data_IF_444100727749
#
_entry.id   IF_444100727749
#
_cell.length_a   1.000
_cell.length_b   1.000
_cell.length_c   1.000
_cell.angle_alpha   90.00
_cell.angle_beta   90.00
_cell.angle_gamma   90.00
#
_symmetry.space_group_name_H-M   'P 1'
#
loop_
_entity.id
_entity.type
_entity.pdbx_description
1 polymer ?
#
# COMPACT_ATOMS: atom_id res chain seq x y z
N UNK A 1 -1.86 8.61 21.88
CA UNK A 1 -1.29 9.16 22.36
C UNK A 1 -1.38 10.33 21.69
N UNK A 2 -2.17 11.96 21.77
CA UNK A 2 -1.77 12.65 21.10
C UNK A 2 0.21 13.26 20.84
N UNK A 3 0.80 13.44 19.79
CA UNK A 3 2.21 13.90 19.73
C UNK A 3 2.82 15.18 20.60
N UNK A 4 3.80 14.97 20.98
CA UNK A 4 4.30 16.02 21.86
C UNK A 4 4.37 17.32 21.38
N UNK A 5 3.65 18.45 21.60
CA UNK A 5 3.87 20.05 20.78
C UNK A 5 4.65 20.22 20.58
N UNK A 6 6.23 20.17 21.39
CA UNK A 6 7.45 20.35 20.68
C UNK A 6 7.57 19.11 19.62
N UNK A 7 7.21 17.93 19.25
CA UNK A 7 7.59 16.87 18.27
C UNK A 7 6.80 17.88 17.14
N UNK A 8 5.64 18.14 17.10
CA UNK A 8 4.97 18.84 15.99
C UNK A 8 5.39 19.85 15.85
N UNK A 9 6.04 20.96 16.34
CA UNK A 9 6.02 22.25 15.89
C UNK A 9 7.74 21.65 15.20
N UNK A 10 8.87 20.51 16.16
CA UNK A 10 10.16 20.55 15.70
C UNK A 10 9.74 19.63 14.18
N UNK A 11 8.72 19.14 13.86
CA UNK A 11 8.58 18.71 12.39
C UNK A 11 8.02 19.35 11.56
N UNK A 12 6.88 20.36 11.73
CA UNK A 12 6.84 21.50 10.88
C UNK A 12 7.83 22.51 10.51
N UNK A 13 8.92 22.58 11.42
CA UNK A 13 9.66 23.39 11.26
C UNK A 13 10.50 22.69 9.97
N UNK A 14 10.82 21.55 10.52
CA UNK A 14 11.70 20.83 9.24
C UNK A 14 11.17 21.03 7.36
N UNK A 15 9.57 20.30 7.87
CA UNK A 15 8.62 20.95 6.49
C UNK A 15 8.80 22.46 5.98
N UNK A 16 9.11 22.94 6.98
CA UNK A 16 9.29 24.38 6.46
C UNK A 16 10.44 25.06 5.53
N UNK A 17 11.56 24.25 6.43
CA UNK A 17 12.87 24.37 5.67
C UNK A 17 13.05 23.38 4.35
N UNK A 18 12.51 22.43 4.16
CA UNK A 18 12.85 21.54 3.28
C UNK A 18 12.21 22.07 1.78
N UNK A 19 12.97 21.43 0.69
CA UNK A 19 12.45 21.94 -0.46
C UNK A 19 12.75 20.63 -1.73
N UNK A 20 13.16 19.65 -1.11
CA UNK A 20 12.95 18.16 -1.33
C UNK A 20 13.00 17.03 -0.95
N UNK A 21 12.16 16.91 0.01
CA UNK A 21 11.16 16.15 0.82
C UNK A 21 10.76 14.68 -0.09
N UNK A 22 11.18 14.17 0.50
CA UNK A 22 11.02 12.38 -0.75
C UNK A 22 10.06 11.15 0.55
N UNK A 23 9.17 10.82 0.31
CA UNK A 23 8.12 10.25 1.39
C UNK A 23 7.70 9.14 1.06
N UNK A 24 7.77 8.10 2.37
CA UNK A 24 7.32 6.97 2.22
C UNK A 24 6.28 6.69 2.64
N UNK A 25 5.00 6.30 2.11
CA UNK A 25 3.66 5.97 2.38
C UNK A 25 3.26 4.27 2.54
N UNK A 26 2.56 3.88 3.99
CA UNK A 26 1.61 2.54 3.55
C UNK A 26 0.56 2.78 4.01
N UNK A 27 -0.09 1.52 4.37
CA UNK A 27 -1.80 1.02 4.22
C UNK A 27 -2.06 1.99 5.60
N UNK A 28 -1.27 2.26 6.49
CA UNK A 28 -1.98 2.94 7.84
C UNK A 28 -2.63 4.32 7.37
N UNK A 29 -2.46 4.90 6.20
CA UNK A 29 -2.68 6.77 6.18
C UNK A 29 -4.62 6.43 5.42
N UNK A 30 -4.59 5.12 5.24
CA UNK A 30 -5.96 4.73 4.26
C UNK A 30 -6.48 4.09 5.45
N UNK A 31 -6.32 3.75 6.19
CA UNK A 31 -7.32 2.80 7.25
C UNK A 31 -8.40 3.81 7.59
N UNK A 32 -8.34 5.40 8.23
CA UNK A 32 -9.58 5.86 8.36
C UNK A 32 -10.22 5.92 6.73
N UNK A 33 -9.96 5.70 5.64
CA UNK A 33 -11.18 5.42 4.63
C UNK A 33 -11.75 4.71 4.70
N UNK A 34 -11.89 3.22 5.41
CA UNK A 34 -12.57 1.94 5.61
C UNK A 34 -11.70 1.24 4.96
N UNK A 35 -10.20 1.17 4.42
CA UNK A 35 -9.54 0.01 4.03
C UNK A 35 -9.51 -0.79 5.58
N UNK A 36 -9.83 -2.25 6.00
CA UNK A 36 -8.81 -2.78 6.97
C UNK A 36 -7.93 -3.38 6.40
N UNK A 37 -6.60 -2.58 7.37
CA UNK A 37 -5.31 -3.12 6.91
C UNK A 37 -5.22 -4.67 6.62
N UNK A 38 -4.11 -5.03 6.56
CA UNK A 38 -3.72 -6.52 5.93
C UNK A 38 -3.88 -7.20 7.56
N UNK A 39 -3.69 -6.55 8.54
CA UNK A 39 -2.68 -7.28 9.47
C UNK A 39 -3.40 -6.81 10.90
N UNK A 40 -4.25 -6.22 10.98
CA UNK A 40 -5.09 -5.88 12.73
C UNK A 40 -6.10 -7.38 12.79
N UNK A 41 -6.22 -7.89 14.53
CA UNK A 41 -6.48 -8.45 14.69
C UNK A 41 -7.47 -8.74 14.54
N UNK A 42 -8.77 -9.72 14.15
CA UNK A 42 -9.95 -9.36 14.08
C UNK A 42 -10.64 -8.74 12.70
N UNK A 43 -9.96 -7.55 12.69
CA UNK A 43 -10.96 -6.49 11.84
C UNK A 43 -9.95 -6.74 10.14
N UNK A 44 -9.00 -6.82 10.46
CA UNK A 44 -7.83 -6.81 9.41
C UNK A 44 -8.25 -8.22 8.06
N UNK A 45 -7.50 -7.85 6.66
CA UNK A 45 -8.48 -8.99 5.59
C UNK A 45 -8.10 -10.03 6.01
N UNK A 46 -6.61 -10.23 6.32
CA UNK A 46 -6.19 -11.61 6.95
C UNK A 46 -7.06 -12.39 7.83
N UNK A 47 -7.57 -11.90 8.63
CA UNK A 47 -8.89 -12.34 9.92
C UNK A 47 -9.80 -12.86 8.78
N UNK A 48 -10.48 -11.81 8.06
CA UNK A 48 -11.33 -12.59 7.42
C UNK A 48 -11.72 -13.29 6.64
N UNK A 49 -10.19 -13.80 6.09
CA UNK A 49 -10.75 -14.88 4.85
C UNK A 49 -10.14 -16.38 5.79
N UNK A 50 -10.02 -16.30 6.83
CA UNK A 50 -9.96 -17.37 7.69
C UNK A 50 -11.13 -18.63 6.90
N UNK A 51 -12.30 -18.41 6.77
CA UNK A 51 -13.24 -19.45 5.94
C UNK A 51 -12.59 -20.29 4.77
N UNK A 52 -11.81 -19.67 4.09
CA UNK A 52 -11.00 -19.94 2.70
C UNK A 52 -10.19 -21.20 3.14
N UNK A 53 -9.54 -21.52 4.45
CA UNK A 53 -8.72 -22.41 4.57
C UNK A 53 -7.70 -22.50 3.77
N UNK A 54 -6.76 -21.06 3.67
CA UNK A 54 -5.54 -20.89 3.01
C UNK A 54 -4.38 -21.55 4.03
N UNK A 55 -3.27 -21.51 2.82
CA UNK A 55 -2.31 -21.93 3.53
C UNK A 55 -1.80 -21.29 4.75
N UNK A 56 -1.88 -20.45 4.54
CA UNK A 56 -1.29 -19.33 5.51
C UNK A 56 -2.19 -17.74 5.10
N UNK A 57 -2.32 -16.70 5.51
CA UNK A 57 -3.15 -15.78 5.04
C UNK A 57 -3.03 -14.60 4.14
N UNK A 58 -1.29 -14.29 3.76
CA UNK A 58 -0.59 -13.95 2.71
C UNK A 58 -1.03 -14.53 1.34
N UNK A 59 -1.69 -16.01 1.30
CA UNK A 59 -1.09 -16.95 0.18
C UNK A 59 -2.26 -16.17 -0.92
N UNK A 60 -3.52 -15.45 -0.54
CA UNK A 60 -4.08 -15.24 -1.70
C UNK A 60 -3.81 -14.22 -2.61
N UNK A 61 -1.87 -13.07 -1.94
CA UNK A 61 -1.69 -12.40 -2.43
C UNK A 61 0.19 -13.03 -3.46
N UNK A 62 -0.02 -13.86 -2.49
CA UNK A 62 1.59 -14.92 -3.43
C UNK A 62 1.49 -14.85 -4.64
N UNK A 63 2.63 -14.89 -5.79
CA UNK A 63 2.45 -15.38 -7.13
C UNK A 63 2.36 -16.60 -7.26
N UNK A 64 3.16 -17.19 -6.40
CA UNK A 64 2.99 -18.87 -6.72
C UNK A 64 1.37 -19.46 -6.63
N UNK A 65 0.82 -19.20 -5.65
CA UNK A 65 -0.51 -19.18 -5.51
C UNK A 65 -1.53 -19.20 -6.31
N UNK A 66 -0.93 -17.71 -6.54
CA UNK A 66 -2.35 -17.13 -7.62
C UNK A 66 -2.14 -17.57 -8.90
N UNK A 67 -0.95 -18.37 -9.46
CA UNK A 67 -0.68 -19.07 -10.60
C UNK A 67 -1.39 -20.22 -11.07
N UNK A 68 -1.88 -20.84 -9.78
CA UNK A 68 -2.25 -21.96 -9.84
C UNK A 68 -3.66 -22.29 -8.91
N UNK A 69 -4.36 -21.26 -8.46
CA UNK A 69 -5.07 -21.13 -7.75
C UNK A 69 -5.50 -19.17 -7.57
N UNK A 70 -5.96 -19.33 -8.92
CA UNK A 70 -6.40 -17.40 -8.84
C UNK A 70 -7.90 -17.47 -8.38
N UNK A 71 -8.55 -18.59 -8.32
CA UNK A 71 -10.35 -18.10 -7.64
C UNK A 71 -10.61 -17.31 -6.78
N UNK A 72 -9.56 -17.01 -4.89
CA UNK A 72 -9.64 -16.66 -3.94
C UNK A 72 -9.84 -15.13 -4.09
N UNK A 73 -8.46 -14.43 -5.18
CA UNK A 73 -8.18 -13.68 -5.22
C UNK A 73 -9.46 -12.64 -6.19
N UNK A 74 -9.53 -13.53 -6.81
CA UNK A 74 -10.88 -12.90 -7.78
C UNK A 74 -12.07 -12.69 -7.37
N UNK A 75 -12.55 -13.60 -6.66
CA UNK A 75 -13.65 -13.55 -5.46
C UNK A 75 -14.04 -12.71 -4.61
N UNK A 76 -12.30 -11.97 -3.92
CA UNK A 76 -12.44 -10.78 -3.29
C UNK A 76 -12.06 -9.70 -4.22
N UNK A 77 -11.62 -9.65 -5.17
CA UNK A 77 -11.52 -8.62 -6.06
C UNK A 77 -12.75 -7.56 -6.19
N UNK A 78 -13.95 -8.12 -6.54
CA UNK A 78 -15.17 -8.00 -6.91
C UNK A 78 -15.38 -6.74 -5.25
N UNK A 79 -15.17 -7.06 -4.46
CA UNK A 79 -15.53 -6.67 -3.16
C UNK A 79 -14.84 -5.12 -2.65
N UNK A 80 -13.72 -5.13 -3.06
CA UNK A 80 -12.60 -4.46 -2.68
C UNK A 80 -11.34 -3.52 -3.85
N UNK A 81 -13.20 -3.48 -4.95
CA UNK A 81 -12.39 -2.46 -5.95
C UNK A 81 -12.09 -0.95 -5.26
N UNK A 82 -10.95 -0.24 -5.43
CA UNK A 82 -10.63 0.85 -4.96
C UNK A 82 -11.51 1.91 -5.42
N UNK A 83 -12.64 2.17 -6.22
CA UNK A 83 -13.65 3.09 -6.58
C UNK A 83 -14.62 3.95 -5.38
N UNK A 84 -14.60 2.58 -4.36
CA UNK A 84 -15.44 3.24 -3.24
C UNK A 84 -14.88 3.58 -2.29
N UNK A 85 -13.26 4.08 -2.20
CA UNK A 85 -12.97 4.72 -1.49
C UNK A 85 -12.69 6.37 -1.35
N UNK A 86 -12.28 7.18 -0.26
CA UNK A 86 -12.68 8.13 -0.65
C UNK A 86 -11.20 8.67 -0.04
N UNK A 87 -10.52 9.52 -0.31
CA UNK A 87 -8.99 9.64 -0.07
C UNK A 87 -9.16 10.71 1.87
N UNK A 88 -8.30 10.40 2.60
CA UNK A 88 -7.82 10.65 3.57
C UNK A 88 -7.41 12.21 3.94
N UNK A 89 -7.37 12.62 5.25
CA UNK A 89 -6.83 13.85 5.94
C UNK A 89 -5.79 13.69 5.02
N UNK A 90 -5.03 12.21 5.71
CA UNK A 90 -3.37 12.61 5.42
C UNK A 90 -3.19 12.64 4.13
N UNK A 91 -3.41 12.35 3.27
CA UNK A 91 -3.84 12.12 1.61
C UNK A 91 -3.83 13.14 1.22
N UNK A 92 -4.74 14.16 1.69
CA UNK A 92 -4.96 15.55 1.21
C UNK A 92 -3.46 16.41 1.85
N UNK A 93 -2.74 15.77 2.49
CA UNK A 93 -1.66 16.90 3.31
C UNK A 93 -0.60 16.21 2.43
N UNK A 94 -0.31 15.30 1.95
CA UNK A 94 0.60 15.03 0.37
C UNK A 94 0.33 15.66 -0.27
N UNK A 95 -0.89 15.72 -1.07
CA UNK A 95 -1.94 16.69 -1.99
C UNK A 95 -1.45 18.30 -1.83
N UNK A 96 -1.11 18.80 0.08
CA UNK A 96 -0.73 19.65 -0.31
C UNK A 96 0.49 20.30 -0.27
N UNK A 97 1.38 19.32 0.41
CA UNK A 97 3.17 19.54 0.68
C UNK A 97 3.38 19.09 -1.41
N UNK A 98 2.71 18.94 -2.29
CA UNK A 98 3.03 18.63 -3.56
C UNK A 98 2.38 20.00 -4.29
N UNK A 99 1.36 20.59 -3.58
CA UNK A 99 0.79 21.89 -4.39
C UNK A 99 1.50 22.93 -3.77
N UNK A 100 2.28 22.71 -2.79
CA UNK A 100 3.91 24.01 -1.94
C UNK A 100 5.25 23.69 -2.70
N UNK A 101 5.20 22.69 -3.52
CA UNK A 101 6.17 22.34 -4.54
C UNK A 101 7.16 22.03 -3.64
N UNK A 102 7.22 21.51 -2.69
CA UNK A 102 7.84 20.56 -1.52
C UNK A 102 8.52 18.82 -1.64
N UNK A 103 6.83 18.54 -2.50
CA UNK A 103 7.64 17.02 -2.68
C UNK A 103 8.08 17.02 -3.75
N UNK A 104 9.64 16.33 -3.55
CA UNK A 104 10.49 15.62 -4.68
C UNK A 104 10.05 14.02 -5.14
N UNK A 105 9.81 13.34 -3.80
CA UNK A 105 9.13 12.08 -4.63
C UNK A 105 8.75 11.69 -3.40
N UNK A 106 7.73 10.73 -3.84
CA UNK A 106 6.85 9.88 -2.87
C UNK A 106 6.26 8.25 -3.77
N UNK A 107 7.17 7.48 -3.00
CA UNK A 107 7.08 6.47 -3.03
C UNK A 107 5.51 5.73 -1.63
N UNK A 108 5.16 5.04 -3.04
CA UNK A 108 3.16 4.45 -2.03
C UNK A 108 3.39 2.87 -2.00
N UNK A 109 3.54 2.33 -0.72
CA UNK A 109 3.01 1.05 -0.52
C UNK A 109 1.86 0.33 -0.90
N UNK A 110 0.71 1.48 -1.03
CA UNK A 110 -0.41 1.34 -1.21
C UNK A 110 -0.63 0.90 -2.39
N UNK A 111 -2.08 0.28 -2.67
CA UNK A 111 -2.54 -0.30 -4.34
C UNK A 111 -3.78 0.91 -4.87
N UNK A 112 -4.60 1.42 -3.70
CA UNK A 112 -5.75 1.81 -3.79
C UNK A 112 -5.86 3.30 -4.48
N UNK A 113 -4.46 3.98 -4.67
CA UNK A 113 -4.55 5.22 -5.75
C UNK A 113 -4.75 6.00 -5.14
N UNK A 114 -5.26 6.42 -3.76
CA UNK A 114 -6.44 7.75 -3.15
C UNK A 114 -4.69 8.83 -3.14
N UNK A 115 -3.67 8.57 -3.41
CA UNK A 115 -2.56 9.44 -3.70
C UNK A 115 -3.23 10.74 -4.64
N UNK A 116 -3.26 10.29 -5.77
CA UNK A 116 -3.72 11.04 -6.96
C UNK A 116 -4.97 11.43 -6.87
N UNK A 117 -6.14 10.65 -6.07
CA UNK A 117 -7.17 11.43 -6.04
C UNK A 117 -7.09 12.30 -4.85
N UNK A 118 -6.36 12.35 -3.95
CA UNK A 118 -5.88 13.66 -3.27
C UNK A 118 -4.83 14.66 -4.38
N UNK A 119 -4.73 14.35 -5.55
CA UNK A 119 -3.95 15.29 -6.55
C UNK A 119 -2.79 15.28 -6.09
N UNK A 120 -1.75 14.07 -5.69
CA UNK A 120 -0.21 13.89 -5.90
C UNK A 120 -0.26 13.82 -7.00
N UNK A 121 0.75 14.49 -7.79
CA UNK A 121 1.08 14.72 -9.36
C UNK A 121 1.24 12.93 -9.80
N UNK A 122 0.94 12.30 -10.62
CA UNK A 122 1.51 10.60 -10.93
C UNK A 122 3.09 11.32 -11.22
N UNK A 123 3.93 11.95 -11.71
CA UNK A 123 5.27 11.72 -12.21
C UNK A 123 5.69 12.08 -10.86
N UNK A 124 6.10 12.99 -9.89
CA UNK A 124 6.41 12.81 -8.45
C UNK A 124 5.97 11.65 -7.47
N UNK A 125 5.85 10.19 -8.18
CA UNK A 125 5.49 9.33 -6.95
C UNK A 125 5.77 7.82 -7.75
N UNK A 126 5.88 7.23 -7.17
CA UNK A 126 5.98 5.37 -7.65
C UNK A 126 4.68 4.37 -7.01
N UNK A 127 4.00 3.58 -7.23
CA UNK A 127 3.21 3.21 -6.59
C UNK A 127 4.22 1.78 -6.46
N UNK A 128 4.99 1.29 -5.83
CA UNK A 128 6.39 0.49 -5.29
C UNK A 128 5.46 -0.84 -5.33
N UNK A 129 4.46 -1.28 -4.88
CA UNK A 129 3.79 -2.18 -4.99
C UNK A 129 2.50 -2.43 -6.45
N UNK A 130 2.71 -1.68 -7.28
CA UNK A 130 2.01 -1.29 -8.57
C UNK A 130 0.20 -0.75 -7.89
N UNK A 131 -0.68 -1.14 -9.15
CA UNK A 131 -1.55 -0.79 -8.95
C UNK A 131 -2.48 -1.31 -9.65
N UNK A 132 -3.81 -0.90 -9.63
CA UNK A 132 -4.75 -1.35 -10.37
C UNK A 132 -5.71 -1.13 -12.07
N UNK A 133 -4.47 -0.22 -12.30
CA UNK A 133 -4.79 0.73 -13.51
C UNK A 133 -4.66 0.23 -15.04
N UNK A 134 -3.81 -1.33 -14.59
CA UNK A 134 -3.56 -1.99 -15.88
C UNK A 134 -3.08 -3.21 -15.47
N UNK A 135 -3.19 -4.06 -16.38
CA UNK A 135 -3.64 -5.80 -15.87
C UNK A 135 -2.34 -6.54 -17.24
N UNK A 136 -1.61 -7.73 -16.50
CA UNK A 136 -0.79 -7.89 -17.24
C UNK A 136 -1.23 -9.65 -16.95
N UNK A 137 -0.76 -10.27 -17.95
CA UNK A 137 -1.21 -12.24 -18.09
C UNK A 137 0.28 -12.26 -17.05
N UNK A 138 0.13 -13.07 -15.83
CA UNK A 138 1.18 -13.65 -15.21
C UNK A 138 2.21 -13.98 -15.90
N UNK A 139 1.98 -15.07 -16.75
CA UNK A 139 3.19 -15.85 -17.36
C UNK A 139 3.86 -15.36 -18.75
N UNK A 140 3.30 -14.60 -19.72
CA UNK A 140 4.14 -14.54 -20.66
C UNK A 140 3.70 -12.69 -20.55
N UNK A 141 3.63 -11.84 -19.71
CA UNK A 141 3.79 -10.01 -19.65
C UNK A 141 2.71 -9.28 -20.62
N UNK A 142 2.07 -9.97 -21.62
CA UNK A 142 1.36 -9.54 -22.36
C UNK A 142 0.23 -8.32 -21.68
N UNK A 143 -0.05 -7.86 -22.25
CA UNK A 143 -1.36 -6.80 -22.02
C UNK A 143 -2.64 -7.07 -21.72
N UNK A 144 -3.45 -6.72 -20.77
CA UNK A 144 -4.88 -7.31 -21.43
C UNK A 144 -5.64 -6.37 -21.09
N UNK A 145 -7.00 -6.48 -22.01
CA UNK A 145 -8.02 -5.25 -21.93
C UNK A 145 -8.72 -4.51 -21.14
N UNK A 146 -8.57 -3.53 -20.46
CA UNK A 146 -9.22 -3.11 -19.63
C UNK A 146 -11.15 -3.38 -19.42
N UNK A 147 -12.06 -3.18 -20.09
CA UNK A 147 -13.08 -3.63 -20.59
C UNK A 147 -13.09 -5.27 -19.78
N UNK A 148 -12.35 -5.66 -20.48
CA UNK A 148 -12.01 -7.42 -20.47
C UNK A 148 -12.22 -7.75 -18.69
N UNK A 149 -10.97 -7.03 -18.03
CA UNK A 149 -10.49 -7.26 -16.56
C UNK A 149 -12.04 -6.97 -16.06
N UNK A 150 -12.66 -5.67 -15.98
CA UNK A 150 -13.91 -5.14 -15.53
C UNK A 150 -14.77 -6.55 -15.39
N UNK A 151 -15.68 -6.86 -16.44
CA UNK A 151 -16.38 -8.08 -16.63
C UNK A 151 -15.95 -9.03 -15.90
N UNK A 152 -14.51 -9.76 -15.63
CA UNK A 152 -13.90 -10.80 -15.10
C UNK A 152 -14.60 -9.99 -13.65
N UNK A 153 -13.40 -8.91 -13.20
CA UNK A 153 -14.02 -9.02 -11.91
C UNK A 153 -15.40 -8.74 -11.22
N UNK A 154 -15.98 -8.25 -12.01
CA UNK A 154 -17.83 -8.13 -11.81
C UNK A 154 -18.35 -9.35 -11.85
N UNK A 155 -18.13 -10.15 -12.82
CA UNK A 155 -18.13 -11.68 -12.58
C UNK A 155 -17.88 -12.42 -11.64
N UNK A 156 -16.83 -12.32 -10.87
CA UNK A 156 -16.23 -13.46 -10.08
C UNK A 156 -15.37 -14.12 -10.89
N UNK A 157 -14.96 -14.07 -12.28
CA UNK A 157 -14.32 -15.28 -12.85
C UNK A 157 -13.37 -14.94 -12.77
N UNK A 158 -12.37 -15.43 -13.17
CA UNK A 158 -10.35 -15.51 -13.62
C UNK A 158 -10.41 -14.97 -15.02
N UNK A 159 -10.13 -14.07 -14.82
CA UNK A 159 -9.28 -13.81 -16.92
C UNK A 159 -7.79 -14.41 -17.01
N UNK A 160 -8.17 -15.02 -18.25
CA UNK A 160 -7.23 -15.75 -19.11
C UNK A 160 -6.17 -14.87 -20.06
N UNK A 161 -5.31 -15.18 -20.07
CA UNK A 161 -4.32 -14.83 -21.50
C UNK A 161 -5.24 -14.63 -22.75
N UNK A 162 -5.53 -13.92 -23.79
CA UNK A 162 -5.78 -13.19 -25.16
C UNK A 162 -4.48 -14.10 -26.03
N UNK A 163 -3.52 -14.04 -25.85
CA UNK A 163 -2.21 -14.57 -27.37
C UNK A 163 -2.35 -16.22 -27.23
N UNK A 164 -1.98 -16.60 -28.31
CA UNK A 164 -1.86 -18.00 -28.66
C UNK A 164 -0.97 -18.58 -28.02
N UNK A 165 -1.49 -19.76 -27.32
CA UNK A 165 -0.61 -20.55 -26.86
C UNK A 165 -0.07 -19.92 -25.11
N UNK A 166 -0.54 -19.28 -24.76
CA UNK A 166 -0.94 -18.61 -23.57
C UNK A 166 -2.03 -18.92 -22.67
N UNK A 167 -2.08 -19.67 -21.50
CA UNK A 167 -3.00 -20.24 -20.65
C UNK A 167 -3.27 -19.40 -19.43
N UNK A 168 -1.86 -18.53 -19.40
CA UNK A 168 -1.72 -18.30 -17.79
C UNK A 168 -2.97 -16.98 -17.47
N UNK A 169 -3.51 -16.97 -16.23
CA UNK A 169 -4.44 -16.39 -15.58
C UNK A 169 -3.56 -14.72 -15.64
N UNK A 170 -4.92 -13.70 -15.97
CA UNK A 170 -4.35 -12.67 -15.59
C UNK A 170 -4.35 -11.81 -14.69
N UNK A 171 -3.65 -11.04 -13.81
CA UNK A 171 -3.98 -10.09 -13.02
C UNK A 171 -3.60 -8.55 -13.31
N UNK A 172 -3.79 -7.68 -12.15
CA UNK A 172 -4.00 -6.27 -11.91
C UNK A 172 -2.00 -6.35 -11.96
N UNK A 173 -1.48 -4.78 -12.16
CA UNK A 173 -0.46 -4.45 -12.03
C UNK A 173 -0.65 -4.50 -10.53
N UNK A 174 0.15 -5.16 -9.64
CA UNK A 174 -0.04 -4.57 -8.30
C UNK A 174 0.61 -6.29 -8.29
N UNK A 175 2.14 -5.94 -7.26
CA UNK A 175 2.90 -6.84 -6.87
C UNK A 175 2.47 -8.11 -6.05
N UNK A 176 2.62 -8.91 -6.33
CA UNK A 176 2.33 -10.00 -5.40
C UNK A 176 3.68 -10.15 -4.20
N UNK A 177 3.70 -10.86 -3.61
CA UNK A 177 4.65 -11.91 -2.56
C UNK A 177 5.48 -12.91 -3.16
N UNK A 178 6.49 -12.55 -3.88
CA UNK A 178 7.53 -13.47 -4.41
C UNK A 178 7.73 -12.99 -5.61
N UNK A 179 7.27 -11.47 -6.17
CA UNK A 179 7.63 -11.31 -7.44
C UNK A 179 8.59 -9.78 -6.87
N UNK A 180 9.23 -9.57 -8.08
CA UNK A 180 10.49 -8.39 -7.70
C UNK A 180 9.06 -6.98 -8.10
N UNK A 181 9.58 -5.83 -7.61
CA UNK A 181 9.05 -4.70 -7.58
C UNK A 181 9.19 -4.20 -9.13
N UNK A 182 8.71 -2.95 -9.42
CA UNK A 182 8.67 -2.30 -10.53
C UNK A 182 10.05 -1.93 -10.88
N UNK A 183 10.69 -2.04 -11.99
CA UNK A 183 12.18 -2.06 -12.52
C UNK A 183 12.77 -0.49 -12.26
N UNK A 184 11.36 0.25 -11.92
CA UNK A 184 11.72 2.04 -12.02
C UNK A 184 11.88 1.98 -10.52
N UNK A 185 11.72 1.02 -9.95
CA UNK A 185 11.81 1.68 -8.28
C UNK A 185 13.21 1.70 -8.11
N UNK A 186 14.27 1.20 -8.21
CA UNK A 186 15.74 1.29 -8.65
C UNK A 186 16.71 2.51 -8.67
N UNK A 187 15.58 3.38 -9.97
CA UNK A 187 16.13 3.99 -10.58
C UNK A 187 15.07 5.43 -9.99
N UNK A 188 13.90 5.54 -9.06
CA UNK A 188 13.77 6.43 -8.10
C UNK A 188 14.42 6.45 -6.91
N UNK A 189 14.61 4.63 -6.47
CA UNK A 189 15.69 4.78 -5.18
C UNK A 189 16.36 6.36 -4.56
N UNK A 190 17.22 6.02 -6.03
CA UNK A 190 18.65 7.33 -5.96
C UNK A 190 17.71 8.66 -5.61
N UNK A 191 17.04 9.30 -5.91
CA UNK A 191 16.58 10.33 -5.41
C UNK A 191 16.13 10.78 -3.83
N UNK A 192 16.40 9.48 -3.58
CA UNK A 192 16.76 9.37 -1.63
C UNK A 192 17.90 10.41 -1.13
N UNK A 193 19.10 9.84 -2.24
CA UNK A 193 20.56 10.63 -1.97
C UNK A 193 19.81 12.57 -1.87
N UNK A 194 18.92 12.87 -2.77
CA UNK A 194 18.99 14.23 -2.81
C UNK A 194 18.03 14.81 -1.97
N UNK A 195 17.62 13.62 -1.01
CA UNK A 195 16.11 13.95 0.07
C UNK A 195 16.81 15.18 1.02
N UNK A 196 16.40 16.20 1.48
CA UNK A 196 16.46 17.00 2.65
C UNK A 196 15.65 16.96 3.43
N UNK A 197 14.73 16.07 3.60
CA UNK A 197 14.08 15.60 4.51
C UNK A 197 12.95 14.40 4.36
N UNK A 198 13.07 13.01 4.66
CA UNK A 198 12.22 12.24 4.57
C UNK A 198 11.33 12.14 5.61
N UNK A 199 9.77 11.91 5.20
CA UNK A 199 8.64 11.76 5.87
C UNK A 199 7.98 10.33 5.56
N UNK A 200 8.09 9.35 6.69
CA UNK A 200 7.27 8.44 6.39
C UNK A 200 6.20 8.18 6.92
N UNK A 201 4.97 7.42 6.49
CA UNK A 201 3.60 8.16 7.13
C UNK A 201 3.27 6.20 6.81
N UNK A 202 2.44 5.59 8.39
CA UNK A 202 1.52 4.69 7.90
C UNK A 202 1.70 4.09 7.48
N UNK A 203 3.48 3.14 8.21
CA UNK A 203 3.87 1.77 7.36
C UNK A 203 4.59 1.36 8.59
N UNK A 204 5.12 -0.22 8.73
CA UNK A 204 5.70 -0.80 9.91
C UNK A 204 7.19 -1.34 9.25
N UNK A 205 7.26 -0.62 8.05
CA UNK A 205 8.69 -0.89 7.39
C UNK A 205 8.99 -2.57 7.82
N UNK A 206 7.83 -3.17 7.45
CA UNK A 206 8.75 -4.31 7.51
C UNK A 206 8.79 -5.36 6.05
N UNK A 207 8.76 -4.59 5.05
CA UNK A 207 8.24 -5.44 3.73
C UNK A 207 9.52 -4.35 2.79
N UNK A 208 10.71 -5.19 2.70
CA UNK A 208 11.63 -4.55 1.65
C UNK A 208 11.65 -4.83 0.58
N UNK A 209 11.96 -4.20 -0.60
CA UNK A 209 12.72 -2.99 -0.67
C UNK A 209 12.22 -1.84 0.10
N UNK A 210 10.95 -1.72 0.24
CA UNK A 210 10.40 0.25 0.90
C UNK A 210 11.06 0.30 1.97
N UNK A 211 11.44 -1.06 2.75
CA UNK A 211 11.52 -0.55 4.59
C UNK A 211 12.82 -0.19 4.37
N UNK A 212 13.98 -0.04 3.97
CA UNK A 212 15.10 0.14 3.66
C UNK A 212 15.32 1.99 3.05
N UNK A 213 14.74 2.54 2.19
CA UNK A 213 14.56 3.91 2.04
C UNK A 213 14.64 4.96 3.22
N UNK A 214 14.17 4.67 4.29
CA UNK A 214 14.74 5.56 5.35
C UNK A 214 16.14 5.32 5.83
N UNK A 215 16.40 4.46 5.88
CA UNK A 215 18.05 4.15 5.66
C UNK A 215 19.35 4.79 5.04
N UNK A 216 18.72 4.75 3.89
CA UNK A 216 19.02 4.89 2.47
C UNK A 216 19.57 6.61 2.82
N UNK A 217 18.61 7.64 3.20
CA UNK A 217 18.65 8.99 3.51
C UNK A 217 20.17 9.25 4.40
N UNK A 218 20.62 10.12 4.19
CA UNK A 218 22.01 10.85 4.14
C UNK A 218 21.96 11.25 5.54
N UNK A 219 23.12 11.17 6.59
CA UNK A 219 23.67 11.16 7.61
C UNK A 219 23.19 12.64 7.77
N UNK A 220 22.67 13.06 9.10
CA UNK A 220 22.17 14.59 9.17
C UNK A 220 20.93 14.94 8.07
N UNK A 221 20.44 14.15 7.43
CA UNK A 221 19.45 14.84 6.80
C UNK A 221 17.99 14.77 7.89
N UNK A 222 16.95 15.30 8.47
CA UNK A 222 16.18 15.23 9.91
C UNK A 222 14.99 13.93 8.73
N UNK A 223 14.44 12.72 9.63
CA UNK A 223 13.34 11.86 9.06
C UNK A 223 12.26 12.26 9.99
N UNK A 224 11.02 12.01 9.45
CA UNK A 224 9.45 12.23 10.59
C UNK A 224 9.08 11.14 10.30
N UNK A 225 8.42 10.40 11.29
CA UNK A 225 8.09 9.29 10.84
C UNK A 225 6.45 9.70 12.09
N UNK A 226 5.05 9.06 11.08
CA UNK A 226 4.39 9.46 11.65
C UNK A 226 3.63 7.89 11.81
N UNK A 227 3.19 7.43 12.41
CA UNK A 227 2.31 6.00 12.61
C UNK A 227 2.02 5.81 14.04
N UNK A 228 1.32 4.84 14.24
CA UNK A 228 0.77 4.04 15.25
C UNK A 228 1.76 3.93 16.58
N UNK A 229 2.58 3.27 15.45
CA UNK A 229 3.88 2.53 16.69
C UNK A 229 5.14 3.18 16.14
N UNK A 230 6.52 3.00 17.02
CA UNK A 230 7.89 3.04 16.32
C UNK A 230 8.26 1.74 15.58
N UNK A 231 8.66 2.12 14.53
CA UNK A 231 9.04 1.53 13.57
C UNK A 231 10.66 1.64 13.12
N UNK A 232 11.06 0.52 12.48
CA UNK A 232 12.73 0.72 11.88
C UNK A 232 13.83 1.02 13.14
N UNK A 233 14.21 1.70 12.76
CA UNK A 233 15.29 2.78 13.05
C UNK A 233 15.11 3.98 13.71
N UNK A 234 13.74 4.42 13.74
CA UNK A 234 13.28 5.80 13.62
C UNK A 234 13.90 6.11 15.60
N UNK A 235 13.84 7.11 15.89
CA UNK A 235 14.61 7.57 16.66
C UNK A 235 16.09 6.87 17.17
N UNK A 236 16.78 6.96 16.23
CA UNK A 236 18.02 6.23 16.63
C UNK A 236 18.97 7.60 16.02
N UNK A 237 18.78 8.35 14.91
CA UNK A 237 19.46 9.12 14.55
C UNK A 237 18.69 10.59 15.67
N UNK A 238 19.81 11.56 15.49
CA UNK A 238 19.13 13.35 16.15
C UNK A 238 18.20 14.03 15.79
N UNK A 239 18.10 13.84 14.56
CA UNK A 239 16.78 14.62 13.35
C UNK A 239 15.85 13.85 13.65
N UNK A 240 15.60 12.71 14.21
CA UNK A 240 14.45 11.92 13.98
C UNK A 240 13.24 12.40 14.32
N UNK A 241 12.17 12.58 14.34
CA UNK A 241 10.89 12.85 15.25
C UNK A 241 9.60 12.05 14.43
N UNK A 242 9.40 11.59 16.02
CA UNK A 242 8.04 10.59 15.75
C UNK A 242 6.81 11.61 16.41
N UNK A 243 5.91 11.40 15.55
CA UNK A 243 4.80 12.21 15.72
C UNK A 243 3.48 10.55 16.18
N UNK A 244 3.53 10.05 17.15
CA UNK A 244 2.60 8.36 17.58
C UNK A 244 1.55 8.57 17.49
N UNK A 245 0.47 8.01 16.75
CA UNK A 245 -0.87 7.91 17.01
C UNK A 245 -1.72 8.34 15.50
N UNK A 246 -1.99 8.79 15.46
CA UNK A 246 -3.36 8.79 13.96
C UNK A 246 -2.75 9.74 13.00
N UNK A 247 -2.34 9.06 11.92
CA UNK A 247 -1.44 9.70 10.75
C UNK A 247 -2.80 11.17 10.35
N UNK A 248 -4.29 11.07 10.40
CA UNK A 248 -4.82 11.89 10.55
C UNK A 248 -4.99 12.71 11.13
N UNK A 249 -5.13 13.15 12.53
CA UNK A 249 -4.68 13.25 13.56
C UNK A 249 -3.09 14.52 13.66
N UNK A 250 -2.59 13.68 13.20
CA UNK A 250 -0.68 14.14 13.22
C UNK A 250 -0.66 14.99 11.48
N UNK A 251 -1.55 14.59 10.32
CA UNK A 251 -1.47 15.57 8.99
C UNK A 251 -2.00 17.22 9.94
N UNK A 252 -3.15 16.50 10.24
CA UNK A 252 -3.78 17.67 11.03
C UNK A 252 -3.34 19.24 11.89
N UNK A 253 -2.21 18.57 12.97
CA UNK A 253 -1.93 19.23 13.38
C UNK A 253 -0.47 19.74 12.94
N UNK A 254 -0.03 19.43 11.82
CA UNK A 254 1.24 19.62 11.34
C UNK A 254 0.97 20.78 10.15
N UNK A 255 -0.54 20.86 9.86
CA UNK A 255 -0.88 21.86 8.72
C UNK A 255 -1.18 23.19 9.56
N UNK A 256 -1.74 23.03 10.96
CA UNK A 256 -2.06 23.96 12.41
C UNK A 256 -0.57 24.57 12.31
N UNK A 257 0.08 23.73 12.80
CA UNK A 257 1.81 23.97 13.18
C UNK A 257 2.45 25.23 11.77
N UNK A 258 1.98 24.70 10.32
CA UNK A 258 2.52 25.30 8.92
C UNK A 258 1.56 26.65 8.92
N UNK A 259 0.52 26.62 9.29
CA UNK A 259 -0.55 27.67 9.28
C UNK A 259 -1.22 27.29 7.94
N UNK A 260 -1.28 25.82 7.46
CA UNK A 260 -1.71 25.37 6.06
C UNK A 260 -3.72 24.38 6.84
N UNK A 261 -3.67 24.97 7.77
CA UNK A 261 -5.07 23.97 8.68
C UNK A 261 -6.61 24.47 7.70
N UNK A 262 -6.57 25.27 6.98
CA UNK A 262 -7.97 25.99 6.09
C UNK A 262 -7.63 25.22 5.02
N UNK A 263 -6.33 25.30 4.56
CA UNK A 263 -5.89 25.03 3.15
C UNK A 263 -6.08 23.22 2.97
N UNK A 264 -5.74 22.69 4.12
CA UNK A 264 -5.75 21.36 4.17
C UNK A 264 -7.03 20.44 4.12
N UNK A 265 -8.14 21.26 4.87
CA UNK A 265 -9.55 20.96 4.97
C UNK A 265 -10.17 20.91 3.68
N UNK A 266 -10.02 22.63 3.04
CA UNK A 266 -10.63 22.50 1.60
C UNK A 266 -10.05 21.85 0.67
N UNK A 267 -8.44 21.75 0.68
CA UNK A 267 -8.21 20.88 -0.32
C UNK A 267 -8.81 19.47 -0.07
N UNK A 268 -8.81 18.77 1.44
CA UNK A 268 -9.41 17.62 1.54
C UNK A 268 -10.80 17.60 1.27
N UNK A 269 -11.53 17.98 1.33
CA UNK A 269 -13.18 18.42 0.70
C UNK A 269 -13.39 18.17 -0.81
N UNK A 270 -12.23 19.22 -1.61
CA UNK A 270 -12.34 18.98 -2.75
C UNK A 270 -11.77 17.34 -3.20
N UNK A 271 -10.93 16.47 -2.94
CA UNK A 271 -10.46 15.49 -3.18
C UNK A 271 -11.69 14.79 -3.31
N UNK A 272 -12.32 14.30 -2.02
CA UNK A 272 -13.43 13.62 -1.49
C UNK A 272 -14.84 14.22 -2.70
N UNK A 273 -14.74 15.31 -2.86
CA UNK A 273 -16.16 15.29 -3.56
C UNK A 273 -15.68 15.11 -5.52
N UNK A 274 -14.54 15.24 -5.61
CA UNK A 274 -14.06 14.44 -7.25
C UNK A 274 -14.31 13.59 -6.97
N UNK A 275 -13.98 12.77 -6.28
CA UNK A 275 -13.89 10.89 -6.10
C UNK A 275 -15.65 11.12 -6.25
N UNK A 276 -16.33 11.41 -5.66
CA UNK A 276 -17.48 11.12 -5.61
C UNK A 276 -18.48 11.64 -6.51
N UNK A 277 -18.19 12.24 -7.72
CA UNK A 277 -18.39 12.36 -8.62
C UNK A 277 -18.12 11.69 -9.83
N UNK A 278 -17.07 10.88 -9.75
CA UNK A 278 -17.06 9.82 -10.09
C UNK A 278 -17.55 8.54 -10.25
N UNK A 279 -18.26 7.86 -8.92
CA UNK A 279 -18.83 7.03 -8.57
C UNK A 279 -20.16 6.81 -9.17
N UNK A 280 -20.67 7.10 -10.32
CA UNK A 280 -21.53 6.92 -10.79
C UNK A 280 -22.37 5.64 -11.05
N UNK A 281 -23.72 5.57 -10.23
CA UNK A 281 -24.33 4.33 -9.98
C UNK A 281 -24.01 2.60 -10.34
N UNK A 282 -23.25 2.36 -9.28
CA UNK A 282 -23.40 1.25 -8.79
C UNK A 282 -23.98 0.21 -7.57
N UNK A 283 -25.25 0.48 -8.15
CA UNK A 283 -26.33 -1.06 -6.95
C UNK A 283 -25.63 -1.96 -6.86
N UNK A 284 -25.87 -2.30 -5.37
CA UNK A 284 -25.93 -3.43 -5.24
C UNK A 284 -24.50 -4.15 -4.96
N UNK A 285 -23.41 -3.85 -4.49
CA UNK A 285 -22.52 -4.57 -4.00
C UNK A 285 -22.19 -5.91 -2.61
N UNK A 286 -22.29 -7.18 -3.68
CA UNK A 286 -22.48 -8.18 -2.54
C UNK A 286 -20.92 -7.92 -1.49
N UNK A 287 -20.93 -8.12 -0.18
CA UNK A 287 -20.73 -7.92 1.11
C UNK A 287 -18.95 -8.92 0.67
N UNK A 288 -17.80 -8.23 1.10
CA UNK A 288 -17.06 -8.96 1.14
C UNK A 288 -17.07 -10.39 2.00
N UNK A 289 -17.58 -10.66 2.93
CA UNK A 289 -18.18 -11.53 3.85
C UNK A 289 -19.15 -12.72 3.43
N UNK A 290 -19.76 -12.23 2.40
CA UNK A 290 -20.60 -12.77 1.47
C UNK A 290 -20.00 -13.59 0.20
N UNK A 291 -18.89 -13.27 -0.38
CA UNK A 291 -18.35 -13.31 -1.28
C UNK A 291 -17.41 -14.57 -1.04
N UNK A 292 -16.35 -14.23 0.35
CA UNK A 292 -15.83 -15.22 1.39
C UNK A 292 -16.80 -16.86 1.33
N UNK A 293 -18.02 -16.24 2.40
CA UNK A 293 -19.07 -17.47 2.40
C UNK A 293 -19.01 -17.96 1.14
N UNK A 294 -19.19 -17.91 0.03
CA UNK A 294 -19.78 -18.36 -0.83
C UNK A 294 -18.54 -19.17 -1.75
N UNK A 295 -17.54 -18.99 -1.94
CA UNK A 295 -16.44 -19.14 -1.76
C UNK A 295 -15.96 -20.58 -1.01
N UNK A 296 -16.10 -20.74 0.22
CA UNK A 296 -16.04 -21.41 0.91
C UNK A 296 -16.66 -22.37 0.62
N UNK A 297 -18.05 -22.08 0.31
CA UNK A 297 -18.96 -23.11 0.16
C UNK A 297 -18.80 -23.93 -1.23
N UNK A 298 -18.17 -23.31 -2.09
CA UNK A 298 -17.64 -23.59 -3.74
C UNK A 298 -16.70 -24.38 -3.71
N UNK A 299 -15.43 -24.15 -2.66
CA UNK A 299 -14.18 -25.05 -2.15
C UNK A 299 -14.81 -26.22 -1.33
N UNK A 300 -15.33 -26.81 -0.57
CA UNK A 300 -16.06 -27.70 -0.24
C UNK A 300 -15.37 -28.83 -1.05
N UNK A 301 -14.27 -29.65 -0.97
CA UNK A 301 -13.74 -30.59 -1.83
C UNK A 301 -12.97 -30.46 -2.78
N UNK A 302 -12.43 -28.73 -3.24
CA UNK A 302 -11.30 -28.61 -3.69
C UNK A 302 -9.66 -28.37 -2.74
N UNK A 303 -9.43 -29.40 -2.26
CA UNK A 303 -8.52 -28.83 -1.36
C UNK A 303 -6.65 -28.97 -2.21
N UNK A 304 -5.98 -27.91 -1.83
CA UNK A 304 -4.61 -27.87 -2.30
C UNK A 304 -3.58 -28.78 -1.67
N UNK A 305 -3.32 -29.56 -2.54
CA UNK A 305 -2.63 -30.80 -2.44
C UNK A 305 -1.89 -30.20 -1.23
N UNK A 306 -1.19 -31.21 -0.56
CA UNK A 306 -0.25 -31.54 0.65
C UNK A 306 0.99 -31.19 0.22
N UNK A 307 1.75 -31.40 -0.79
CA UNK A 307 2.90 -30.86 -1.54
C UNK A 307 2.82 -29.59 -1.88
N UNK A 308 2.02 -29.14 -2.03
CA UNK A 308 1.51 -27.87 -2.57
C UNK A 308 2.08 -26.54 -1.51
N UNK A 309 0.93 -27.21 -0.50
CA UNK A 309 0.81 -26.61 0.56
C UNK A 309 2.45 -26.20 1.60
N UNK A 310 2.82 -27.81 1.50
CA UNK A 310 3.92 -27.52 2.09
C UNK A 310 5.18 -26.99 1.54
N UNK A 311 5.04 -26.93 -0.18
CA UNK A 311 6.34 -25.93 -0.64
C UNK A 311 5.73 -24.42 -0.34
N UNK A 312 4.35 -23.84 -0.28
CA UNK A 312 4.56 -22.28 0.19
C UNK A 312 4.80 -22.15 1.69
N UNK A 313 4.03 -23.41 2.22
CA UNK A 313 5.04 -22.94 3.78
C UNK A 313 6.76 -23.29 3.87
N UNK A 314 7.32 -23.74 2.89
CA UNK A 314 8.95 -24.20 3.07
C UNK A 314 9.52 -22.56 2.10
N UNK A 315 8.35 -21.97 1.19
CA UNK A 315 9.19 -20.65 0.19
C UNK A 315 8.97 -19.74 1.48
N UNK A 316 7.84 -19.40 2.49
CA UNK A 316 8.18 -18.18 3.21
C UNK A 316 9.23 -18.63 4.39
N UNK A 317 9.43 -20.06 4.99
CA UNK A 317 9.80 -20.24 6.28
C UNK A 317 11.44 -19.90 5.79
N UNK A 318 11.71 -19.94 4.45
CA UNK A 318 12.91 -19.64 4.01
C UNK A 318 13.21 -18.18 3.76
N UNK A 319 12.13 -17.56 3.43
CA UNK A 319 12.08 -16.09 3.26
C UNK A 319 12.05 -14.97 4.61
N UNK A 320 11.30 -15.92 5.50
CA UNK A 320 11.14 -15.02 6.98
C UNK A 320 12.70 -15.83 7.73
N UNK A 321 13.21 -16.62 7.32
CA UNK A 321 14.83 -17.40 8.08
C UNK A 321 15.88 -16.48 7.45
N UNK A 322 15.54 -15.91 6.28
CA UNK A 322 16.27 -15.09 5.49
C UNK A 322 16.10 -13.87 5.95
N UNK A 323 15.13 -13.29 6.35
CA UNK A 323 15.24 -11.59 6.72
C UNK A 323 15.39 -11.85 8.25
N UNK A 324 15.01 -12.87 8.81
CA UNK A 324 15.50 -12.94 10.24
C UNK A 324 16.82 -13.44 10.56
N UNK A 325 17.74 -13.96 9.65
CA UNK A 325 19.23 -13.67 9.47
C UNK A 325 20.01 -12.90 9.05
N UNK A 326 19.00 -11.53 8.59
CA UNK A 326 19.83 -10.71 7.92
C UNK A 326 19.58 -9.48 9.36
N UNK A 327 18.61 -9.81 9.93
CA UNK A 327 18.52 -8.90 11.27
C UNK A 327 19.89 -9.31 12.11
N UNK A 328 20.22 -10.54 12.57
CA UNK A 328 21.37 -11.04 13.43
C UNK A 328 22.46 -11.08 12.84
N UNK A 329 22.70 -10.49 11.05
CA UNK A 329 24.41 -10.28 11.03
C UNK A 329 24.87 -9.09 10.66
N UNK A 330 24.39 -7.70 11.04
CA UNK A 330 24.47 -6.70 11.43
C UNK A 330 25.71 -6.80 12.81
N UNK A 331 26.87 -7.42 12.58
CA UNK A 331 27.78 -6.98 13.18
C UNK A 331 28.94 -6.00 12.83
N UNK A 332 29.01 -4.97 13.79
CA UNK A 332 29.69 -3.92 14.08
C UNK A 332 29.27 -2.62 12.84
#
# INVERSE_FOLDING_TARGET
MTPSLSDTETAATSIQNAHHIVLLIGAGISTAAGIPDFRSDKTGLYARLAPLNLPFPEAIFHINYFRHTPEPFYAIAKARHPRNLKPTLSHAFLGLLAKKDRVHFLFTQNIDGLEEDAFVPPGKMLAAHGNWKTQRCWKCKAAYPDGLMKRAIAEGEVPYCQEEGCDGPVKPDVVFFGESLPEVFEEKEKLVDEADLMIVVGTSLKVAPCSRLPRAVREGVPRILINQEKVGDFGSRVGDVCLLGSCDESARALAGALGWGDELESLWGEAVAAKESMEGDFENETSIDECIRRLAQENQGKMISDGHKKMLETHLESKFARLSTAASKGNI
#
